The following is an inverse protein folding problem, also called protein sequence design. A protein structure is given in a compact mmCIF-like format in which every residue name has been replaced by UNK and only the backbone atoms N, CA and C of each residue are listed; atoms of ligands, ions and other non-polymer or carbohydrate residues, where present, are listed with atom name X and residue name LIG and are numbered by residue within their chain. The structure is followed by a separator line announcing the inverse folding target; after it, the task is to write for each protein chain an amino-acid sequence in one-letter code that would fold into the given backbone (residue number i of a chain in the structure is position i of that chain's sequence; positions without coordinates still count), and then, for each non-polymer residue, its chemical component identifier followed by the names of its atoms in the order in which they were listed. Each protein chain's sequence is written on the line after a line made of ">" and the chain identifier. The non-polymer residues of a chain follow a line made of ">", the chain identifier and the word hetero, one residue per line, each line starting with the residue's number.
data_IF_698607552146
#
_entry.id   IF_698607552146
#
_cell.length_a   1.000
_cell.length_b   1.000
_cell.length_c   1.000
_cell.angle_alpha   90.00
_cell.angle_beta   90.00
_cell.angle_gamma   90.00
#
_symmetry.space_group_name_H-M   'P 1'
#
loop_
_entity.id
_entity.type
_entity.pdbx_description
1 polymer ?
#
# COMPACT_ATOMS: atom_id res chain seq x y z
N UNK A 1 3.59 -7.64 -5.44
CA UNK A 1 2.59 -7.12 -6.52
C UNK A 1 3.41 -6.10 -7.29
N UNK A 2 3.33 -5.70 -8.42
CA UNK A 2 3.62 -5.26 -9.36
C UNK A 2 3.18 -3.55 -8.86
N UNK A 3 3.73 -2.56 -8.62
CA UNK A 3 2.93 -0.96 -8.80
C UNK A 3 3.71 -0.29 -9.62
N UNK A 4 3.13 0.83 -10.31
CA UNK A 4 3.53 1.81 -11.06
C UNK A 4 3.57 3.19 -10.49
N UNK A 5 4.78 3.54 -10.39
CA UNK A 5 4.87 4.92 -10.02
C UNK A 5 4.20 6.06 -10.81
N UNK A 6 2.83 7.01 -10.02
CA UNK A 6 2.70 7.86 -10.83
C UNK A 6 2.63 9.04 -10.70
N UNK A 7 2.82 9.24 -9.23
CA UNK A 7 3.35 10.56 -9.15
C UNK A 7 4.06 10.22 -7.52
N UNK A 8 5.54 10.20 -7.12
CA UNK A 8 5.96 10.05 -6.14
C UNK A 8 6.08 11.00 -4.76
N UNK A 9 5.99 12.02 -5.33
CA UNK A 9 6.02 13.23 -4.73
C UNK A 9 4.34 13.22 -3.58
N UNK A 10 3.24 13.27 -4.63
CA UNK A 10 2.30 13.14 -4.49
C UNK A 10 1.27 11.73 -3.76
N UNK A 11 2.29 11.03 -3.80
CA UNK A 11 2.37 9.36 -3.14
C UNK A 11 0.84 8.57 -4.34
N UNK A 12 1.16 8.50 -4.99
CA UNK A 12 0.03 8.51 -6.26
C UNK A 12 0.88 7.14 -6.87
N UNK A 13 0.24 5.85 -6.47
CA UNK A 13 0.26 4.68 -7.32
C UNK A 13 -0.35 4.04 -7.90
N UNK A 14 -0.46 3.11 -9.28
CA UNK A 14 -1.43 2.17 -9.80
C UNK A 14 -0.59 0.53 -9.55
N UNK A 15 -2.18 -0.17 -9.20
CA UNK A 15 -1.72 -1.34 -9.53
C UNK A 15 -3.08 -2.28 -10.31
N UNK A 16 -3.04 -3.61 -10.33
CA UNK A 16 -4.45 -4.43 -10.77
C UNK A 16 -5.29 -3.81 -10.43
N UNK A 17 -5.70 -3.33 -8.99
CA UNK A 17 -6.83 -3.08 -8.28
C UNK A 17 -7.35 -2.01 -8.86
N UNK A 18 -6.52 -1.03 -8.89
CA UNK A 18 -6.71 0.27 -9.75
C UNK A 18 -5.76 1.37 -9.22
N UNK A 19 -5.98 2.98 -8.62
CA UNK A 19 -5.16 3.94 -8.51
C UNK A 19 -5.21 4.21 -6.86
N UNK A 20 -4.26 4.51 -6.29
CA UNK A 20 -4.17 4.42 -4.81
C UNK A 20 -2.97 5.39 -4.36
N UNK A 21 -3.19 5.66 -3.12
CA UNK A 21 -2.84 6.75 -2.52
C UNK A 21 -2.04 5.67 -0.83
N UNK A 22 -1.19 6.31 -0.10
CA UNK A 22 -0.61 6.04 0.93
C UNK A 22 -1.70 6.48 1.99
N UNK A 23 -2.16 5.58 2.89
CA UNK A 23 -2.93 5.61 3.82
C UNK A 23 -2.23 6.03 5.36
N UNK A 24 -3.33 7.23 5.93
CA UNK A 24 -4.36 7.41 5.67
C UNK A 24 -4.19 9.13 4.64
N UNK A 25 -5.30 8.87 3.71
CA UNK A 25 -5.78 9.99 3.17
C UNK A 25 -6.33 10.50 3.66
N UNK A 26 -6.58 11.62 4.16
CA UNK A 26 -7.27 12.61 4.70
C UNK A 26 -8.09 13.27 3.92
N UNK A 27 -7.91 13.02 2.82
CA UNK A 27 -9.05 13.90 2.07
C UNK A 27 -9.73 12.81 1.15
N UNK A 28 -9.35 11.73 1.33
CA UNK A 28 -10.21 10.56 1.02
C UNK A 28 -11.98 10.42 1.92
N UNK A 29 -12.48 10.32 1.03
CA UNK A 29 -14.15 10.73 1.89
C UNK A 29 -14.82 9.41 2.20
N UNK A 30 -14.44 8.17 1.62
CA UNK A 30 -14.61 6.81 2.54
C UNK A 30 -13.14 6.07 2.51
N UNK A 31 -13.10 5.29 2.54
CA UNK A 31 -11.78 4.26 3.24
C UNK A 31 -11.51 3.69 1.87
N UNK A 32 -10.65 3.72 0.89
CA UNK A 32 -10.06 3.22 -0.30
C UNK A 32 -10.30 1.66 -0.65
N UNK A 33 -11.01 0.98 -1.91
CA UNK A 33 -10.93 -0.04 -1.79
C UNK A 33 -9.25 -1.24 -1.38
N UNK A 34 -8.24 0.08 -2.50
CA UNK A 34 -6.76 -0.24 -2.32
C UNK A 34 -5.78 1.27 -1.62
N UNK A 35 -5.15 0.60 -0.98
CA UNK A 35 -4.21 1.28 -0.11
C UNK A 35 -2.68 1.43 -0.25
N UNK A 36 -1.59 2.50 0.13
CA UNK A 36 -0.28 1.92 0.56
C UNK A 36 -0.73 1.87 1.45
N UNK A 37 0.11 1.02 2.39
CA UNK A 37 0.61 0.89 4.01
C UNK A 37 2.11 0.93 3.96
N UNK A 38 2.38 1.95 4.54
CA UNK A 38 4.46 2.10 5.24
C UNK A 38 4.69 0.90 6.50
N UNK A 39 5.41 0.60 5.66
CA UNK A 39 5.96 -0.48 6.62
C UNK A 39 6.47 -0.20 7.85
N UNK A 40 6.97 1.58 7.65
CA UNK A 40 7.33 2.10 8.98
C UNK A 40 6.38 2.64 10.09
N UNK A 41 5.32 2.98 9.44
CA UNK A 41 3.92 2.90 9.90
C UNK A 41 4.15 2.59 11.54
N UNK A 42 3.91 3.37 12.61
CA UNK A 42 4.19 2.31 13.80
C UNK A 42 2.86 2.04 14.51
N UNK A 43 2.97 0.83 15.34
CA UNK A 43 1.81 0.33 15.56
C UNK A 43 1.38 0.84 16.57
N UNK A 44 0.12 1.36 16.39
CA UNK A 44 -0.93 2.67 17.25
C UNK A 44 -2.30 1.94 17.42
N UNK A 45 -3.30 2.26 17.68
CA UNK A 45 -4.73 1.99 18.18
C UNK A 45 -5.37 2.15 16.67
N UNK A 46 -5.22 2.66 15.90
CA UNK A 46 -5.21 3.18 14.49
C UNK A 46 -4.63 1.99 13.25
N UNK A 47 -3.81 1.21 14.03
CA UNK A 47 -2.98 0.54 12.73
C UNK A 47 -2.85 -0.83 13.39
N UNK A 48 -3.31 -1.63 12.94
CA UNK A 48 -3.07 -3.36 13.49
C UNK A 48 -2.72 -3.77 12.37
N UNK A 49 -1.26 -4.76 12.58
CA UNK A 49 -1.04 -5.19 11.45
C UNK A 49 -1.19 -7.20 12.14
N UNK A 50 -1.43 -7.85 11.66
CA UNK A 50 -1.32 -9.17 12.46
C UNK A 50 -1.35 -10.39 10.64
N UNK A 51 -0.49 -11.17 11.08
CA UNK A 51 -0.62 -12.56 10.11
C UNK A 51 -1.30 -13.68 10.24
N UNK A 52 -2.72 -14.24 9.70
CA UNK A 52 -3.31 -15.34 9.71
C UNK A 52 -2.69 -16.30 8.52
N UNK A 53 -2.61 -17.43 9.01
CA UNK A 53 -2.54 -18.45 8.07
C UNK A 53 -1.32 -18.15 6.38
N UNK A 54 -0.41 -17.34 6.99
CA UNK A 54 0.66 -17.06 6.17
C UNK A 54 0.30 -15.67 5.38
N UNK A 55 -1.14 -15.29 5.81
CA UNK A 55 -1.27 -14.02 4.64
C UNK A 55 -1.12 -12.91 5.67
N UNK A 56 -0.46 -11.96 5.45
CA UNK A 56 -0.50 -10.57 6.39
C UNK A 56 -1.86 -9.16 6.09
N UNK A 57 -2.44 -9.16 7.24
CA UNK A 57 -3.44 -7.97 7.38
C UNK A 57 -3.24 -7.01 7.83
N UNK A 58 -3.78 -5.73 8.01
CA UNK A 58 -3.65 -4.48 8.54
C UNK A 58 -5.08 -4.20 8.84
N UNK A 59 -5.32 -4.14 10.59
CA UNK A 59 -6.80 -3.68 10.59
C UNK A 59 -6.57 -1.68 10.85
N UNK A 60 -7.74 -1.00 10.28
CA UNK A 60 -7.23 0.32 10.33
C UNK A 60 -8.81 0.80 10.50
N UNK A 61 -8.62 1.63 11.51
CA UNK A 61 -9.75 2.38 12.13
C UNK A 61 -10.06 3.47 11.69
N UNK A 62 -10.90 4.18 10.93
CA UNK A 62 -11.04 5.27 10.27
C UNK A 62 -12.82 5.66 10.53
N UNK A 63 -13.18 7.18 11.29
CA UNK A 63 -14.10 7.29 11.25
C UNK A 63 -14.86 6.70 11.94
N UNK A 64 -14.28 5.81 13.39
CA UNK A 64 -15.18 4.75 13.75
C UNK A 64 -15.62 3.90 13.82
N UNK A 65 -14.60 3.42 12.30
CA UNK A 65 -15.39 2.09 11.65
C UNK A 65 -13.83 1.45 11.54
N UNK A 66 -13.84 -0.24 11.75
CA UNK A 66 -13.00 -1.10 11.24
C UNK A 66 -12.97 -1.76 10.18
N UNK A 67 -11.81 -1.72 9.32
CA UNK A 67 -11.18 -2.14 7.81
C UNK A 67 -10.55 -2.65 7.91
N UNK A 68 -10.73 -4.23 6.91
CA UNK A 68 -9.50 -5.26 7.61
C UNK A 68 -8.98 -5.35 5.90
N UNK A 69 -7.47 -4.81 5.40
CA UNK A 69 -7.49 -5.34 4.27
C UNK A 69 -5.99 -6.56 4.16
N UNK A 70 -6.24 -7.01 3.33
CA UNK A 70 -5.03 -7.96 2.66
C UNK A 70 -4.01 -7.16 2.35
N UNK A 71 -2.54 -7.74 3.01
CA UNK A 71 -1.46 -6.95 2.73
C UNK A 71 -0.65 -7.60 1.76
N UNK A 72 -0.52 -7.21 0.28
CA UNK A 72 0.93 -7.69 -0.49
C UNK A 72 2.00 -6.92 -0.34
N UNK A 73 2.66 -7.18 -0.33
CA UNK A 73 4.77 -6.52 -0.69
C UNK A 73 4.19 -6.20 -1.91
N UNK A 74 4.97 -4.52 -2.27
CA UNK A 74 4.63 -3.63 -3.49
C UNK A 74 6.03 -4.02 -4.15
N UNK A 75 6.28 -3.62 -5.33
CA UNK A 75 7.62 -3.43 -5.91
C UNK A 75 7.32 -2.84 -7.19
N UNK A 76 8.37 -2.04 -7.95
CA UNK A 76 8.50 -1.19 -9.05
C UNK A 76 9.66 -1.36 -9.72
N UNK A 77 9.46 -1.03 -11.14
CA UNK A 77 10.66 -0.92 -11.81
C UNK A 77 11.36 0.33 -12.06
N UNK A 78 12.54 0.38 -11.55
CA UNK A 78 13.90 1.50 -12.54
C UNK A 78 14.55 1.14 -12.85
N UNK A 79 15.01 2.59 -13.65
CA UNK A 79 16.08 2.50 -14.72
C UNK A 79 17.19 2.61 -13.84
N UNK A 80 18.28 1.64 -14.37
CA UNK A 80 20.09 1.46 -13.92
C UNK A 80 20.60 3.27 -14.40
N UNK A 81 21.45 3.09 -13.69
CA UNK A 81 22.69 4.35 -14.45
C UNK A 81 23.08 3.84 -15.18
N UNK A 82 23.02 2.72 -15.94
CA UNK A 82 24.30 2.41 -17.00
C UNK A 82 23.09 1.39 -18.14
N UNK A 83 22.73 2.33 -19.07
CA UNK A 83 22.09 1.99 -20.30
C UNK A 83 21.14 1.06 -20.48
N UNK A 84 19.72 1.14 -19.78
CA UNK A 84 18.70 0.83 -20.36
C UNK A 84 18.40 -0.31 -19.37
N UNK A 85 18.92 -1.06 -18.46
CA UNK A 85 18.64 -2.24 -17.72
C UNK A 85 17.56 -1.97 -16.64
N UNK A 86 16.29 -2.73 -16.10
CA UNK A 86 15.46 -2.18 -15.55
C UNK A 86 15.36 -3.01 -14.22
N UNK A 87 15.44 -2.92 -12.90
CA UNK A 87 15.39 -3.27 -12.09
C UNK A 87 14.21 -3.44 -11.25
N UNK A 88 13.81 -4.76 -10.72
CA UNK A 88 13.06 -4.58 -9.23
C UNK A 88 13.33 -4.07 -8.29
N UNK A 89 12.26 -2.84 -7.88
CA UNK A 89 12.85 -2.48 -6.50
C UNK A 89 11.42 -2.30 -4.97
N UNK A 90 11.77 -3.06 -4.40
CA UNK A 90 11.04 -3.20 -3.01
C UNK A 90 10.74 -1.83 -2.90
N UNK A 91 9.30 -1.57 -2.85
CA UNK A 91 8.58 -0.20 -1.91
C UNK A 91 8.58 -0.10 -0.27
N UNK A 92 9.28 0.45 0.28
CA UNK A 92 8.50 0.56 1.81
C UNK A 92 7.42 0.73 2.11
N UNK A 93 6.28 -0.05 1.45
CA UNK A 93 4.78 -0.13 1.80
C UNK A 93 4.43 -1.46 1.53
N UNK A 94 3.40 -1.82 2.08
CA UNK A 94 2.87 -3.35 0.89
C UNK A 94 1.29 -2.45 0.59
N UNK A 95 0.82 -3.24 -0.46
CA UNK A 95 -0.69 -3.19 -0.69
C UNK A 95 -1.17 -3.33 -0.32
N UNK A 96 -2.31 -2.75 0.31
CA UNK A 96 -3.46 -3.14 0.91
C UNK A 96 -4.81 -3.19 -0.04
N UNK A 97 -5.51 -4.64 0.04
CA UNK A 97 -6.95 -4.46 -0.41
C UNK A 97 -8.04 -4.86 0.37
N UNK A 98 -9.10 -4.62 0.13
CA UNK A 98 -10.14 -4.94 0.62
C UNK A 98 -10.62 -6.52 0.28
N UNK A 99 -10.59 -7.21 1.19
CA UNK A 99 -11.75 -8.41 0.35
C UNK A 99 -13.15 -8.06 0.00
N UNK A 100 -13.19 -8.93 -1.29
CA UNK A 100 -14.73 -8.51 -1.10
C UNK A 100 -16.26 -9.43 -0.62
#
# INVERSE_FOLDING_TARGET
>A
MYVEVLDQEAGRYRCEFGEFSVFPDEQAETVPVVAAFSHWAVASQRFRRRIVEDVMFVDVEHQGRVWTYELEQAWTTVAGDSGGLLFQLALSFDVGVLPD
#
